data_IF_177247295584
#
_entry.id   IF_177247295584
#
_cell.length_a   1.000
_cell.length_b   1.000
_cell.length_c   1.000
_cell.angle_alpha   90.00
_cell.angle_beta   90.00
_cell.angle_gamma   90.00
#
_symmetry.space_group_name_H-M   'P 1'
#
loop_
_entity.id
_entity.type
_entity.pdbx_description
1 polymer ?
#
# COMPACT_ATOMS: atom_id res chain seq x y z
N UNK A 1 23.92 14.17 3.98
CA UNK A 1 23.07 13.26 4.18
C UNK A 1 22.90 12.28 3.03
N UNK A 2 23.11 11.39 3.07
CA UNK A 2 22.77 10.22 1.51
C UNK A 2 21.57 10.52 1.22
N UNK A 3 21.15 10.17 -0.17
CA UNK A 3 19.78 10.05 -0.37
C UNK A 3 19.12 8.83 -0.20
N UNK A 4 18.53 8.69 0.55
CA UNK A 4 17.65 7.15 0.74
C UNK A 4 16.42 7.00 -0.81
N UNK A 5 17.17 5.67 -1.16
CA UNK A 5 16.31 5.46 -2.36
C UNK A 5 14.70 5.23 -2.13
N UNK A 6 13.88 5.10 -2.60
CA UNK A 6 12.62 5.06 -2.48
C UNK A 6 11.81 3.73 -2.15
N UNK A 7 12.85 2.54 -3.19
CA UNK A 7 12.41 1.44 -2.91
C UNK A 7 10.92 0.38 -2.82
N UNK A 8 11.15 -0.35 -2.64
CA UNK A 8 9.43 -0.89 -2.17
C UNK A 8 8.75 -1.11 -0.84
N UNK A 9 9.24 -0.53 -0.21
CA UNK A 9 8.54 -0.09 0.79
C UNK A 9 7.29 0.48 0.65
N UNK A 10 7.35 1.05 0.36
CA UNK A 10 6.11 2.20 -0.33
C UNK A 10 5.01 1.31 -0.63
N UNK A 11 5.26 0.51 -1.56
CA UNK A 11 4.51 -0.67 -2.44
C UNK A 11 3.81 -1.48 -1.46
N UNK A 12 4.95 -2.23 0.04
CA UNK A 12 4.27 -3.33 0.66
C UNK A 12 3.30 -2.71 1.34
N UNK A 13 3.36 -1.18 1.95
CA UNK A 13 2.21 -0.71 2.94
C UNK A 13 1.47 -0.80 2.16
N UNK A 14 0.72 -0.28 1.30
CA UNK A 14 -0.18 -0.04 -0.02
C UNK A 14 -0.89 -1.61 -0.05
N UNK A 15 0.00 -2.49 0.00
CA UNK A 15 -0.98 -3.71 -0.53
C UNK A 15 -0.88 -4.56 1.11
N UNK A 16 -0.17 -4.37 1.63
CA UNK A 16 -0.99 -4.49 3.66
C UNK A 16 -2.13 -4.11 3.66
N UNK A 17 -2.39 -3.02 3.47
CA UNK A 17 -4.00 -1.85 4.00
C UNK A 17 -4.48 -2.55 2.79
N UNK A 18 -4.80 -2.80 1.33
CA UNK A 18 -5.58 -3.09 0.29
C UNK A 18 -5.68 -4.73 0.70
N UNK A 19 -5.14 -5.66 1.50
CA UNK A 19 -4.84 -7.10 1.59
C UNK A 19 -6.31 -6.91 3.14
N UNK A 20 -6.06 -6.11 4.18
CA UNK A 20 -7.34 -5.70 4.90
C UNK A 20 -8.55 -5.27 4.73
N UNK A 21 -8.33 -4.56 3.67
CA UNK A 21 -9.70 -4.03 3.17
C UNK A 21 -10.52 -5.27 2.04
N UNK A 22 -10.31 -6.03 2.00
CA UNK A 22 -10.86 -7.27 1.23
C UNK A 22 -12.33 -7.34 1.89
N UNK A 23 -13.02 -7.22 1.14
CA UNK A 23 -14.79 -6.97 1.53
C UNK A 23 -15.65 -6.15 1.20
N UNK A 24 -14.38 -5.01 1.48
CA UNK A 24 -15.55 -3.44 1.38
C UNK A 24 -16.12 -3.51 0.13
N UNK A 25 -16.84 -2.19 0.19
CA UNK A 25 -17.62 -1.77 -1.28
C UNK A 25 -16.79 -1.30 -1.92
N UNK A 26 -17.09 -1.18 -3.75
CA UNK A 26 -16.65 -0.16 -4.21
C UNK A 26 -14.96 0.22 -4.51
N UNK A 27 -14.51 1.28 -4.16
CA UNK A 27 -13.10 2.15 -4.08
C UNK A 27 -12.69 1.31 -3.31
N UNK A 28 -13.22 1.19 -2.01
CA UNK A 28 -12.45 1.10 -0.22
C UNK A 28 -11.78 -0.05 -0.16
N UNK A 29 -11.68 -0.54 -1.12
CA UNK A 29 -10.73 -2.45 -1.26
C UNK A 29 -9.74 -1.91 -2.56
N UNK A 30 -9.72 -1.46 -3.08
CA UNK A 30 -8.39 -1.29 -4.67
C UNK A 30 -7.73 -0.02 -4.11
N UNK A 31 -8.05 1.42 -3.03
CA UNK A 31 -6.85 2.34 -2.90
C UNK A 31 -6.23 1.41 -1.77
#
# INVERSE_FOLDING_TARGET
MARVKRGTTTHARHAKVIKAAKGYYGRRKNT
#
